data_IF_809401561745
#
_entry.id   IF_809401561745
#
_cell.length_a   1.000
_cell.length_b   1.000
_cell.length_c   1.000
_cell.angle_alpha   90.00
_cell.angle_beta   90.00
_cell.angle_gamma   90.00
#
_symmetry.space_group_name_H-M   'P 1'
#
loop_
_entity.id
_entity.type
_entity.pdbx_description
1 polymer ?
#
# COMPACT_ATOMS: atom_id res chain seq x y z
N UNK A 1 17.26 26.92 -17.88
CA UNK A 1 16.10 26.90 -16.80
C UNK A 1 17.40 26.93 -15.85
N UNK A 2 17.73 27.97 -14.71
CA UNK A 2 19.01 27.82 -14.01
C UNK A 2 18.85 26.80 -12.98
N UNK A 3 20.13 26.23 -12.58
CA UNK A 3 20.27 24.81 -11.81
C UNK A 3 20.42 25.60 -10.60
N UNK A 4 19.82 24.52 -9.69
CA UNK A 4 19.27 25.20 -8.27
C UNK A 4 20.92 24.82 -7.24
N UNK A 5 21.85 25.48 -7.28
CA UNK A 5 23.47 25.01 -6.69
C UNK A 5 23.94 25.81 -5.94
N UNK A 6 23.23 26.17 -5.22
CA UNK A 6 23.71 26.85 -4.18
C UNK A 6 22.86 26.31 -2.52
N UNK A 7 22.58 25.16 -2.71
CA UNK A 7 22.12 25.18 -0.67
C UNK A 7 23.00 25.28 -0.12
N UNK A 8 23.59 25.62 1.17
CA UNK A 8 24.33 25.80 2.16
C UNK A 8 24.37 24.40 2.59
N UNK A 9 25.46 24.26 3.21
CA UNK A 9 25.82 22.64 3.89
C UNK A 9 24.77 21.98 4.85
N UNK A 10 24.82 23.15 5.55
CA UNK A 10 23.89 23.40 6.94
C UNK A 10 22.29 23.01 6.65
N UNK A 11 21.94 23.72 4.96
CA UNK A 11 20.41 23.24 5.09
C UNK A 11 20.61 21.71 4.16
N UNK A 12 21.36 21.45 3.39
CA UNK A 12 21.92 19.85 2.90
C UNK A 12 21.64 19.10 4.28
N UNK A 13 22.23 19.06 5.19
CA UNK A 13 22.99 18.55 6.34
C UNK A 13 21.64 18.22 6.97
N UNK A 14 20.47 19.74 7.66
CA UNK A 14 19.32 19.35 8.13
C UNK A 14 18.24 19.14 7.30
N UNK A 15 18.76 19.08 5.70
CA UNK A 15 17.69 18.31 4.86
C UNK A 15 17.93 16.93 5.13
N UNK A 16 18.89 16.08 5.10
CA UNK A 16 19.14 15.18 5.26
C UNK A 16 18.98 14.07 6.68
N UNK A 17 18.90 15.18 7.65
CA UNK A 17 18.55 14.46 9.01
C UNK A 17 17.36 14.58 9.56
N UNK A 18 16.41 15.66 8.45
CA UNK A 18 15.24 15.43 8.04
C UNK A 18 14.51 14.39 7.38
N UNK A 19 15.18 13.77 6.27
CA UNK A 19 14.87 12.94 5.46
C UNK A 19 14.82 11.94 5.84
N UNK A 20 16.53 11.34 6.96
CA UNK A 20 16.55 10.20 7.72
C UNK A 20 15.41 9.91 8.87
N UNK A 21 14.85 11.25 9.27
CA UNK A 21 13.56 10.96 10.31
C UNK A 21 12.44 10.66 9.41
N UNK A 22 12.32 10.81 8.15
CA UNK A 22 11.15 10.10 7.48
C UNK A 22 10.61 9.10 7.61
N UNK A 23 11.84 7.95 7.79
CA UNK A 23 11.43 6.63 8.05
C UNK A 23 11.20 6.36 9.37
N UNK A 24 9.89 5.06 9.47
CA UNK A 24 9.49 4.79 10.91
C UNK A 24 10.92 4.57 11.94
N UNK A 25 10.88 5.30 13.09
CA UNK A 25 11.99 4.85 13.79
C UNK A 25 12.40 4.10 14.69
N UNK A 26 11.68 3.06 14.69
CA UNK A 26 11.80 1.74 15.42
C UNK A 26 12.23 0.66 13.83
N UNK A 27 12.07 0.85 12.67
CA UNK A 27 11.75 0.45 11.56
C UNK A 27 13.19 0.31 10.65
N UNK A 28 13.60 2.06 10.68
CA UNK A 28 14.58 2.17 9.83
C UNK A 28 15.47 1.60 9.44
N UNK A 29 16.19 0.96 10.28
CA UNK A 29 16.81 -0.04 10.11
C UNK A 29 17.20 -0.97 8.60
N UNK A 30 15.72 -1.77 8.96
CA UNK A 30 15.14 -2.86 7.93
C UNK A 30 14.63 -1.97 6.58
N UNK A 31 13.89 -0.82 6.47
CA UNK A 31 14.35 -0.15 5.50
C UNK A 31 15.32 0.25 4.63
N UNK A 32 16.45 0.90 5.35
CA UNK A 32 17.42 0.90 4.66
C UNK A 32 18.04 -0.02 4.23
N UNK A 33 18.16 -1.61 4.79
CA UNK A 33 18.48 -2.71 4.42
C UNK A 33 18.09 -3.10 3.04
N UNK A 34 16.60 -2.83 2.98
CA UNK A 34 15.70 -3.53 2.01
C UNK A 34 16.17 -2.71 0.87
N UNK A 35 16.29 -0.93 1.01
CA UNK A 35 16.60 -0.58 0.05
C UNK A 35 18.22 -0.76 -0.56
N UNK A 36 18.71 -0.85 0.19
CA UNK A 36 20.49 -1.45 0.07
C UNK A 36 20.55 -2.86 -1.02
N UNK A 37 19.84 -3.96 -0.64
CA UNK A 37 19.86 -4.83 -1.42
C UNK A 37 18.92 -4.32 -2.79
N UNK A 38 18.05 -3.63 -2.88
CA UNK A 38 17.44 -3.54 -4.01
C UNK A 38 18.34 -2.47 -4.94
N UNK A 39 19.29 -1.76 -3.92
CA UNK A 39 20.04 -0.97 -5.30
C UNK A 39 21.46 -1.77 -5.64
N UNK A 40 21.56 -2.65 -4.70
CA UNK A 40 22.96 -3.46 -4.92
C UNK A 40 22.34 -4.64 -6.61
N UNK A 41 21.04 -4.97 -6.15
CA UNK A 41 20.51 -5.34 -7.91
C UNK A 41 20.50 -4.45 -8.30
N UNK A 42 20.35 -3.82 -8.91
CA UNK A 42 20.31 -2.38 -9.67
C UNK A 42 21.39 -2.36 -9.90
N UNK A 43 22.66 -1.90 -9.29
CA UNK A 43 24.08 -2.23 -10.04
C UNK A 43 24.52 -3.55 -11.12
N UNK A 44 24.02 -4.59 -9.97
CA UNK A 44 24.30 -5.52 -10.93
C UNK A 44 23.73 -5.89 -12.65
N UNK A 45 22.72 -5.36 -12.27
CA UNK A 45 21.93 -5.09 -13.96
C UNK A 45 22.64 -3.89 -14.91
N UNK A 46 23.13 -2.90 -14.03
CA UNK A 46 23.38 -1.93 -14.73
C UNK A 46 21.77 -0.68 -15.13
N UNK A 47 21.16 -1.00 -14.79
CA UNK A 47 20.37 -0.63 -14.99
C UNK A 47 18.92 -0.13 -13.54
N UNK A 48 18.00 0.97 -13.84
CA UNK A 48 17.30 1.75 -13.17
C UNK A 48 16.23 2.04 -13.54
N UNK A 49 14.94 0.96 -14.07
CA UNK A 49 13.85 1.51 -14.68
C UNK A 49 12.48 0.64 -14.04
N UNK A 50 11.43 1.30 -13.82
CA UNK A 50 9.90 0.22 -13.60
C UNK A 50 10.59 -1.28 -14.38
N UNK A 51 10.71 -1.81 -15.59
CA UNK A 51 11.18 -2.89 -15.62
C UNK A 51 12.07 -3.67 -14.77
N UNK A 52 13.08 -2.85 -14.35
CA UNK A 52 13.98 -3.49 -12.93
C UNK A 52 13.33 -3.98 -12.21
N UNK A 53 12.48 -3.13 -11.45
CA UNK A 53 11.22 -3.84 -10.01
C UNK A 53 10.53 -4.23 -10.78
N UNK A 54 10.09 -4.47 -11.81
CA UNK A 54 8.98 -5.53 -12.17
C UNK A 54 9.81 -6.80 -11.75
N UNK A 55 10.93 -7.03 -13.00
CA UNK A 55 11.38 -8.22 -13.10
C UNK A 55 12.08 -8.53 -11.54
N UNK A 56 12.79 -7.79 -10.45
CA UNK A 56 13.02 -7.27 -8.89
C UNK A 56 11.92 -8.24 -8.24
N UNK A 57 11.17 -7.55 -8.68
CA UNK A 57 9.91 -8.47 -7.42
C UNK A 57 9.07 -9.72 -8.11
N UNK A 58 9.40 -9.83 -9.30
CA UNK A 58 8.85 -11.43 -10.28
C UNK A 58 9.62 -12.17 -9.76
N UNK A 59 11.37 -11.77 -9.33
CA UNK A 59 11.91 -12.61 -8.99
C UNK A 59 12.00 -13.18 -7.35
N UNK A 60 11.43 -12.19 -6.88
CA UNK A 60 11.22 -12.31 -5.31
C UNK A 60 9.93 -12.97 -4.80
N UNK A 61 8.53 -12.73 -5.48
CA UNK A 61 7.43 -13.96 -5.68
C UNK A 61 7.61 -15.11 -5.55
N UNK A 62 8.48 -16.09 -6.36
CA UNK A 62 8.91 -17.38 -6.57
C UNK A 62 9.62 -17.79 -5.12
N UNK A 63 9.84 -16.92 -4.21
CA UNK A 63 10.95 -17.09 -3.25
C UNK A 63 10.56 -16.77 -1.97
N UNK A 64 9.44 -15.61 -1.67
CA UNK A 64 9.11 -15.35 -0.44
C UNK A 64 7.38 -15.22 -0.25
N UNK A 65 6.32 -15.20 0.40
CA UNK A 65 5.10 -15.38 0.63
C UNK A 65 4.40 -14.06 0.22
N UNK A 66 3.26 -13.83 -0.56
CA UNK A 66 3.12 -12.19 -0.48
C UNK A 66 2.99 -11.46 0.55
N UNK A 67 2.86 -11.78 1.54
CA UNK A 67 2.88 -10.66 2.57
C UNK A 67 4.31 -10.51 3.15
N UNK A 68 5.53 -11.23 2.88
CA UNK A 68 6.44 -10.86 2.78
C UNK A 68 6.60 -9.78 1.95
N UNK A 69 6.42 -10.02 0.77
CA UNK A 69 6.77 -9.87 -0.54
C UNK A 69 6.07 -8.15 -0.59
N UNK A 70 5.15 -7.75 -0.08
CA UNK A 70 4.66 -6.68 -0.01
C UNK A 70 5.07 -5.78 1.07
N UNK A 71 5.90 -6.61 2.50
CA UNK A 71 6.50 -5.72 3.21
C UNK A 71 7.84 -5.03 2.43
N UNK A 72 8.44 -5.83 1.77
CA UNK A 72 9.26 -5.59 0.80
C UNK A 72 9.11 -4.02 -0.26
N UNK A 73 7.79 -4.52 -0.69
CA UNK A 73 7.43 -3.64 -2.13
C UNK A 73 6.99 -1.92 -0.85
N UNK A 74 5.88 -2.37 0.00
CA UNK A 74 6.19 -1.02 1.05
C UNK A 74 7.01 -0.46 1.72
N UNK A 75 8.27 -0.83 1.89
CA UNK A 75 9.83 -0.37 2.63
C UNK A 75 10.71 -0.17 1.50
N UNK A 76 10.08 -0.28 -0.06
CA UNK A 76 10.92 0.28 -1.11
C UNK A 76 9.90 0.94 -1.82
N UNK A 77 8.86 1.48 -1.68
CA UNK A 77 7.83 2.58 -1.93
C UNK A 77 8.11 4.03 -0.92
N UNK A 78 8.54 3.83 0.59
CA UNK A 78 8.82 4.84 0.96
C UNK A 78 10.29 4.53 0.91
N UNK A 79 10.91 4.10 0.75
CA UNK A 79 12.92 4.67 0.50
C UNK A 79 13.26 5.49 -0.73
N UNK A 80 12.48 4.76 -2.00
CA UNK A 80 12.70 5.08 -3.09
C UNK A 80 11.78 6.75 -3.47
N UNK A 81 10.89 6.83 -2.72
CA UNK A 81 9.94 8.13 -2.59
C UNK A 81 11.00 9.43 -1.86
N UNK A 82 11.62 9.03 -0.52
CA UNK A 82 12.29 9.73 0.36
C UNK A 82 13.93 9.98 -0.50
N UNK A 83 14.55 9.15 -0.78
CA UNK A 83 15.90 8.90 -1.05
C UNK A 83 16.15 9.50 -2.84
N UNK A 84 15.01 8.80 -3.70
CA UNK A 84 14.91 9.44 -5.14
C UNK A 84 13.84 10.08 -5.75
N UNK A 85 12.94 10.40 -5.02
CA UNK A 85 11.90 11.03 -5.14
C UNK A 85 11.24 10.44 -6.80
N UNK A 86 11.21 8.95 -6.32
CA UNK A 86 10.21 8.15 -7.33
C UNK A 86 9.57 7.79 -6.85
N UNK A 87 8.35 7.98 -7.45
CA UNK A 87 6.93 7.34 -6.62
C UNK A 87 6.33 5.63 -7.34
N UNK A 88 6.33 4.73 -6.45
CA UNK A 88 6.13 3.37 -7.49
C UNK A 88 4.88 2.49 -7.21
N UNK A 89 3.87 3.96 -6.06
CA UNK A 89 2.66 3.37 -6.10
C UNK A 89 1.69 2.78 -7.04
N UNK A 90 1.46 1.31 -6.79
CA UNK A 90 0.60 0.43 -7.30
C UNK A 90 -0.52 1.47 -7.87
N UNK A 91 -0.71 1.94 -9.18
CA UNK A 91 -1.83 2.63 -9.59
C UNK A 91 -3.20 1.68 -9.18
N UNK A 92 -3.80 2.70 -9.12
CA UNK A 92 -5.08 1.77 -8.95
C UNK A 92 -6.00 1.70 -10.11
N UNK A 93 -5.41 1.29 -10.78
CA UNK A 93 -5.76 0.88 -13.06
C UNK A 93 -5.40 -0.36 -13.02
N UNK A 94 -5.10 -1.14 -11.75
CA UNK A 94 -4.92 -2.43 -12.16
C UNK A 94 -6.34 -3.13 -12.58
N UNK A 95 -6.93 -4.29 -13.63
CA UNK A 95 -8.25 -4.70 -13.95
C UNK A 95 -9.05 -4.80 -12.96
N UNK A 96 -10.32 -4.73 -13.04
CA UNK A 96 -11.49 -4.41 -11.76
C UNK A 96 -12.19 -5.88 -11.54
N UNK A 97 -11.74 -6.77 -12.91
CA UNK A 97 -12.30 -8.61 -12.60
C UNK A 97 -11.40 -8.90 -12.10
N UNK A 98 -10.13 -8.86 -11.67
CA UNK A 98 -9.46 -9.16 -10.75
C UNK A 98 -8.91 -9.18 -9.56
N UNK A 99 -8.65 -7.50 -9.08
CA UNK A 99 -8.18 -6.82 -8.56
C UNK A 99 -8.86 -6.35 -7.66
N UNK A 100 -10.38 -6.20 -7.41
CA UNK A 100 -11.09 -5.03 -7.00
C UNK A 100 -11.02 -5.23 -5.79
N UNK A 101 -10.78 -6.28 -4.87
CA UNK A 101 -11.54 -6.84 -3.73
C UNK A 101 -9.89 -5.94 -3.09
N UNK A 102 -8.50 -6.33 -3.87
CA UNK A 102 -6.91 -5.91 -3.60
C UNK A 102 -7.02 -4.33 -3.02
N UNK A 103 -7.39 -3.60 -4.06
CA UNK A 103 -7.80 -2.39 -4.38
C UNK A 103 -9.08 -1.74 -3.39
N UNK A 104 -9.47 -2.08 -2.71
CA UNK A 104 -10.63 -1.53 -1.57
C UNK A 104 -9.57 -2.16 -0.50
N UNK A 105 -8.98 -3.34 -0.26
CA UNK A 105 -8.43 -3.98 0.80
C UNK A 105 -6.97 -2.01 0.98
N UNK A 106 -6.27 -1.91 -0.40
CA UNK A 106 -5.45 -0.97 -0.19
C UNK A 106 -5.98 0.72 0.31
N UNK A 107 -7.18 0.97 -0.20
CA UNK A 107 -7.90 2.10 -0.30
C UNK A 107 -7.83 2.47 1.80
N UNK A 108 -8.37 1.16 2.49
CA UNK A 108 -8.46 1.11 3.59
C UNK A 108 -7.33 0.71 4.38
N UNK A 109 -6.30 0.51 4.11
CA UNK A 109 -5.17 0.62 4.33
C UNK A 109 -4.19 1.22 4.62
N UNK A 110 -4.26 2.37 3.54
CA UNK A 110 -3.87 3.66 3.23
C UNK A 110 -4.71 4.36 4.49
N UNK A 111 -6.29 4.44 4.36
CA UNK A 111 -6.68 5.27 4.95
C UNK A 111 -6.80 5.34 6.46
N UNK A 112 -6.71 3.71 6.98
CA UNK A 112 -7.20 3.31 8.32
C UNK A 112 -5.66 3.04 9.23
N UNK A 113 -4.26 2.97 8.03
CA UNK A 113 -3.20 2.19 8.61
C UNK A 113 -3.61 0.52 9.02
N UNK A 114 -4.42 -0.21 8.37
CA UNK A 114 -5.22 -1.18 8.72
C UNK A 114 -4.45 -2.55 9.06
N UNK A 115 -4.12 -3.45 9.86
CA UNK A 115 -3.64 -4.76 9.63
C UNK A 115 -4.47 -5.62 8.92
N UNK A 116 -4.09 -6.57 8.17
CA UNK A 116 -4.11 -7.29 7.40
C UNK A 116 -5.82 -8.48 8.38
N UNK A 117 -5.38 -8.70 9.67
CA UNK A 117 -6.25 -9.62 10.92
C UNK A 117 -7.34 -8.58 10.97
N UNK A 118 -7.22 -7.00 10.68
CA UNK A 118 -8.36 -6.14 11.29
C UNK A 118 -9.55 -5.92 9.90
N UNK A 119 -8.53 -6.31 9.11
CA UNK A 119 -9.75 -5.81 7.85
C UNK A 119 -10.35 -7.47 7.25
N UNK A 120 -9.89 -8.43 7.46
CA UNK A 120 -10.38 -9.71 7.20
C UNK A 120 -11.84 -9.84 8.26
N UNK A 121 -11.39 -9.67 9.55
CA UNK A 121 -12.31 -9.47 10.35
C UNK A 121 -13.68 -8.34 10.09
N UNK A 122 -13.62 -7.33 9.72
CA UNK A 122 -14.69 -6.40 9.18
C UNK A 122 -15.95 -6.91 8.43
N UNK A 123 -17.12 -6.42 9.07
CA UNK A 123 -18.38 -6.88 8.96
C UNK A 123 -18.69 -5.65 7.70
N UNK A 124 -20.19 -6.01 6.68
CA UNK A 124 -20.76 -5.03 6.28
C UNK A 124 -20.57 -3.35 6.91
N UNK A 125 -21.77 -4.43 8.45
CA UNK A 125 -22.26 -3.27 9.44
C UNK A 125 -21.29 -2.32 9.87
N UNK A 126 -20.58 -2.38 9.92
CA UNK A 126 -18.91 -1.63 10.15
C UNK A 126 -18.34 -0.64 9.50
N UNK A 127 -19.00 -0.44 8.57
CA UNK A 127 -18.96 0.61 7.38
C UNK A 127 -20.17 1.13 7.23
N UNK A 128 -20.10 2.52 6.96
CA UNK A 128 -20.99 3.74 7.03
C UNK A 128 -20.64 4.31 5.25
N UNK A 129 -21.34 3.89 4.45
CA UNK A 129 -21.35 5.05 3.35
C UNK A 129 -22.13 6.05 3.08
N UNK A 130 -21.51 7.58 3.34
CA UNK A 130 -21.38 8.80 3.54
C UNK A 130 -21.72 9.77 2.22
N UNK A 131 -21.68 8.85 1.11
CA UNK A 131 -21.61 9.55 -0.09
C UNK A 131 -20.55 10.19 -0.77
N UNK A 132 -20.14 10.83 0.34
CA UNK A 132 -18.46 11.74 -0.45
C UNK A 132 -17.27 11.20 1.09
N UNK A 133 -17.73 10.34 1.73
CA UNK A 133 -16.55 9.82 2.45
C UNK A 133 -17.47 8.18 3.28
N UNK A 134 -16.49 7.60 3.65
CA UNK A 134 -16.66 6.00 4.75
C UNK A 134 -16.57 6.43 5.93
N UNK A 135 -16.99 5.98 6.36
CA UNK A 135 -16.82 5.61 8.32
C UNK A 135 -16.37 4.71 8.21
N UNK A 136 -15.73 3.75 8.89
CA UNK A 136 -15.01 2.45 9.07
C UNK A 136 -14.61 2.10 10.64
N UNK A 137 -15.29 1.15 11.02
CA UNK A 137 -15.25 0.76 12.60
C UNK A 137 -14.76 -0.26 12.67
N UNK A 138 -13.76 -0.73 12.92
CA UNK A 138 -12.57 -1.50 13.30
C UNK A 138 -13.03 -2.23 14.45
N UNK A 139 -13.44 -3.93 14.52
CA UNK A 139 -14.29 -4.03 15.64
C UNK A 139 -13.44 -4.86 16.66
N UNK A 140 -11.58 -4.88 16.04
CA UNK A 140 -11.19 -6.00 16.79
C UNK A 140 -9.71 -5.04 17.13
N UNK A 141 -9.82 -4.34 17.83
CA UNK A 141 -8.59 -3.65 18.55
C UNK A 141 -8.98 -3.22 20.60
N UNK A 142 -7.88 -3.77 21.17
CA UNK A 142 -7.96 -2.84 22.67
C UNK A 142 -8.74 -1.52 22.72
N UNK A 143 -8.50 -0.86 21.91
CA UNK A 143 -9.94 0.60 21.92
C UNK A 143 -10.23 0.26 20.45
N UNK A 144 -11.64 0.39 20.43
CA UNK A 144 -12.39 0.76 19.40
C UNK A 144 -12.21 1.99 18.62
N UNK A 145 -11.25 1.65 17.22
CA UNK A 145 -10.73 2.75 16.49
C UNK A 145 -11.46 2.86 15.13
N UNK A 146 -12.08 4.04 14.88
CA UNK A 146 -12.93 4.56 13.86
C UNK A 146 -11.68 4.86 12.69
N UNK A 147 -12.03 5.22 11.29
CA UNK A 147 -10.83 5.67 10.61
C UNK A 147 -12.20 6.68 9.47
N UNK A 148 -12.09 7.55 8.47
CA UNK A 148 -12.20 7.79 7.46
C UNK A 148 -11.35 7.41 5.72
N UNK A 149 -12.72 7.25 5.40
CA UNK A 149 -11.79 7.02 3.91
C UNK A 149 -12.73 8.14 2.86
N UNK A 150 -11.98 8.96 2.23
CA UNK A 150 -12.57 9.87 1.32
C UNK A 150 -12.00 9.95 -0.06
N UNK A 151 -11.15 9.03 -0.51
CA UNK A 151 -10.55 8.83 -2.21
C UNK A 151 -10.94 7.49 -2.25
N UNK A 152 -11.32 7.71 -3.49
CA UNK A 152 -11.37 6.35 -4.78
C UNK A 152 -12.84 5.63 -4.08
N UNK A 153 -13.68 6.38 -4.03
CA UNK A 153 -14.90 5.53 -3.02
C UNK A 153 -15.95 4.82 -4.36
N UNK A 154 -15.40 5.47 -5.89
CA UNK A 154 -16.42 4.76 -6.96
C UNK A 154 -15.46 2.88 -6.86
N UNK A 155 -14.29 2.59 -6.40
CA UNK A 155 -13.83 1.10 -6.29
C UNK A 155 -14.48 0.62 -5.14
N UNK A 156 -14.81 1.20 -4.04
CA UNK A 156 -15.30 0.74 -2.81
C UNK A 156 -16.81 0.51 -3.30
N UNK A 157 -17.53 1.23 -4.11
CA UNK A 157 -18.90 0.66 -4.45
C UNK A 157 -19.63 -0.12 -5.00
N UNK A 158 -18.17 -0.20 -6.26
CA UNK A 158 -18.01 -1.19 -7.83
C UNK A 158 -17.61 -2.08 -6.64
N UNK A 159 -17.22 -2.77 -5.56
CA UNK A 159 -16.93 -4.63 -5.14
C UNK A 159 -18.01 -4.17 -4.17
N UNK A 160 -18.95 -3.21 -3.47
CA UNK A 160 -19.93 -3.64 -2.48
C UNK A 160 -21.12 -3.62 -2.95
N UNK A 161 -21.48 -3.50 -4.33
CA UNK A 161 -22.14 -4.18 -5.25
C UNK A 161 -22.06 -5.31 -5.75
N UNK A 162 -20.97 -5.72 -6.10
CA UNK A 162 -20.56 -7.30 -6.65
C UNK A 162 -20.93 -8.46 -5.92
N UNK A 163 -21.26 -7.75 -4.68
CA UNK A 163 -21.95 -9.05 -3.48
C UNK A 163 -23.25 -9.60 -3.69
N UNK A 164 -22.96 -10.78 -3.71
CA UNK A 164 -24.19 -11.44 -3.77
C UNK A 164 -25.39 -11.36 -2.97
N UNK A 165 -26.42 -10.87 -3.17
CA UNK A 165 -28.04 -11.20 -2.17
C UNK A 165 -28.01 -12.64 -1.53
N UNK A 166 -27.42 -13.42 -1.54
CA UNK A 166 -27.67 -14.65 -1.07
C UNK A 166 -26.53 -15.25 -0.45
N UNK A 167 -25.18 -14.14 0.41
CA UNK A 167 -24.15 -14.42 0.88
C UNK A 167 -24.32 -14.18 1.98
N UNK A 168 -23.96 -15.94 2.87
CA UNK A 168 -24.40 -15.69 4.22
C UNK A 168 -23.45 -15.16 5.31
N UNK A 169 -22.22 -15.22 4.56
CA UNK A 169 -21.09 -14.63 5.11
C UNK A 169 -21.68 -12.69 5.94
N UNK A 170 -21.39 -12.65 6.87
CA UNK A 170 -21.20 -11.06 7.62
C UNK A 170 -20.08 -10.44 7.15
N UNK A 171 -19.08 -11.30 6.47
CA UNK A 171 -17.87 -10.42 6.61
C UNK A 171 -17.63 -9.51 5.18
N UNK A 172 -17.31 -8.62 5.52
CA UNK A 172 -17.52 -7.83 3.99
C UNK A 172 -16.34 -7.72 3.08
N UNK A 173 -15.16 -8.15 3.13
CA UNK A 173 -14.00 -8.94 2.01
C UNK A 173 -14.78 -10.51 1.84
N UNK A 174 -15.09 -10.69 0.57
CA UNK A 174 -15.37 -12.19 0.02
C UNK A 174 -14.42 -12.32 -0.90
N UNK A 175 -14.03 -13.31 -1.71
CA UNK A 175 -13.02 -13.83 -2.49
C UNK A 175 -13.48 -13.13 -3.93
N UNK A 176 -12.91 -12.40 -4.99
CA UNK A 176 -13.32 -11.91 -6.14
C UNK A 176 -12.32 -12.34 -7.05
N UNK A 177 -13.04 -13.00 -7.86
CA UNK A 177 -12.18 -12.76 -9.23
C UNK A 177 -13.01 -13.02 -10.56
N UNK A 178 -12.62 -12.84 -11.83
CA UNK A 178 -13.01 -12.85 -13.16
C UNK A 178 -14.47 -12.51 -12.78
N UNK A 179 -14.94 -10.99 -12.57
CA UNK A 179 -15.31 -10.08 -12.00
C UNK A 179 -16.72 -10.85 -11.64
N UNK A 180 -16.84 -11.35 -10.71
CA UNK A 180 -17.88 -12.57 -9.81
C UNK A 180 -17.42 -12.69 -8.05
N UNK A 181 -18.43 -12.38 -7.00
CA UNK A 181 -18.19 -12.83 -6.22
C UNK A 181 -18.37 -14.41 -6.04
N UNK A 182 -17.22 -14.19 -4.98
CA UNK A 182 -17.45 -16.26 -4.87
C UNK A 182 -17.72 -16.21 -3.13
N UNK A 183 -18.67 -17.09 -2.36
CA UNK A 183 -18.93 -17.28 -0.88
C UNK A 183 -17.71 -18.09 -0.86
#
# INVERSE_FOLDING_TARGET
MEEFTLTPPEIIEAAKEIEANLLPEKSQKIYKQTYKKFFDYCTQKKSYSENVLLVYFGELSKKMKSSTLWSVYSMLRATLNIYNKVDITLELEAPDDTYLSTKVTMIFAVAGACRCDELLQLKVIDIEDMQNKLLISLPITKTKRLFVASEHLNIYRKYNNARPIQMDSERFFFKYSNGKAYN
#
